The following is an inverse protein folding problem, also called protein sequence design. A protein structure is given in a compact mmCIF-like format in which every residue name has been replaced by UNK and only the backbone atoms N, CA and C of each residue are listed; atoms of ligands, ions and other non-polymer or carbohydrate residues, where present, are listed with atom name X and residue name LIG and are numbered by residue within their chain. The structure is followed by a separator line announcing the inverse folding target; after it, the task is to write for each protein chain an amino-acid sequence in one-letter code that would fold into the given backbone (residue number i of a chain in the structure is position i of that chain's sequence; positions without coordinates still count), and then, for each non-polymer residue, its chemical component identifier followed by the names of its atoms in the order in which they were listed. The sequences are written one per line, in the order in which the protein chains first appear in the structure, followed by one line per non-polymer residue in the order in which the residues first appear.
data_IF_033249791150
#
_entry.id   IF_033249791150
#
_cell.length_a   1.000
_cell.length_b   1.000
_cell.length_c   1.000
_cell.angle_alpha   90.00
_cell.angle_beta   90.00
_cell.angle_gamma   90.00
#
_symmetry.space_group_name_H-M   'P 1'
#
loop_
_entity.id
_entity.type
_entity.pdbx_description
1 polymer ?
#
# COMPACT_ATOMS: atom_id res chain seq x y z
N UNK A 1 -3.22 -78.01 -72.51
CA UNK A 1 -3.24 -77.56 -72.85
C UNK A 1 -3.69 -75.85 -72.88
N UNK A 2 -2.65 -75.04 -72.29
CA UNK A 2 -2.72 -73.48 -72.23
C UNK A 2 -4.03 -72.48 -73.11
N UNK A 3 -4.75 -71.90 -72.75
CA UNK A 3 -5.28 -71.36 -73.40
C UNK A 3 -5.21 -70.03 -74.45
N UNK A 4 -5.32 -70.34 -75.61
CA UNK A 4 -4.69 -69.40 -76.61
C UNK A 4 -5.39 -67.49 -75.66
N UNK A 5 -4.08 -66.99 -75.77
CA UNK A 5 -4.28 -65.27 -76.22
C UNK A 5 -4.97 -64.50 -77.41
N UNK A 6 -5.71 -64.11 -76.98
CA UNK A 6 -6.17 -62.90 -78.05
C UNK A 6 -5.41 -62.31 -78.61
N UNK A 7 -4.69 -62.47 -79.73
CA UNK A 7 -4.06 -61.45 -80.77
C UNK A 7 -4.69 -60.29 -80.79
N UNK A 8 -4.46 -58.71 -79.85
CA UNK A 8 -5.15 -57.66 -80.53
C UNK A 8 -4.51 -57.34 -81.43
N UNK A 9 -5.40 -57.30 -82.54
CA UNK A 9 -5.47 -56.45 -84.26
C UNK A 9 -5.75 -55.40 -83.94
N UNK A 10 -4.13 -54.10 -84.20
CA UNK A 10 -3.79 -53.06 -84.23
C UNK A 10 -4.62 -52.54 -85.25
N UNK A 11 -4.60 -50.90 -84.82
CA UNK A 11 -5.36 -50.28 -85.52
C UNK A 11 -6.55 -49.54 -85.60
N UNK A 12 -7.03 -48.88 -84.55
CA UNK A 12 -7.98 -47.98 -84.70
C UNK A 12 -7.36 -47.07 -83.30
N UNK A 13 -7.13 -45.29 -83.60
CA UNK A 13 -7.00 -44.52 -82.66
C UNK A 13 -8.97 -44.76 -81.61
N UNK A 14 -8.77 -45.00 -80.76
CA UNK A 14 -9.83 -45.28 -80.29
C UNK A 14 -10.21 -43.61 -79.60
N UNK A 15 -11.29 -43.32 -79.41
CA UNK A 15 -11.59 -41.99 -79.07
C UNK A 15 -10.71 -41.19 -77.91
N UNK A 16 -9.68 -40.29 -77.94
CA UNK A 16 -9.59 -39.78 -76.76
C UNK A 16 -10.50 -39.26 -75.79
N UNK A 17 -10.74 -40.17 -75.00
CA UNK A 17 -11.34 -39.89 -73.36
C UNK A 17 -10.29 -39.38 -73.17
N UNK A 18 -10.81 -37.54 -72.77
CA UNK A 18 -10.40 -37.02 -72.16
C UNK A 18 -10.19 -37.27 -70.61
N UNK A 19 -9.47 -37.77 -69.80
CA UNK A 19 -9.89 -38.43 -68.37
C UNK A 19 -10.20 -37.25 -67.40
N UNK A 20 -11.28 -36.78 -67.22
CA UNK A 20 -11.72 -35.61 -66.28
C UNK A 20 -10.54 -35.99 -65.12
N UNK A 21 -9.61 -35.18 -64.86
CA UNK A 21 -8.94 -35.24 -63.69
C UNK A 21 -10.03 -34.79 -62.31
N UNK A 22 -10.44 -35.01 -61.50
CA UNK A 22 -11.33 -34.03 -60.38
C UNK A 22 -10.65 -32.66 -60.20
N UNK A 23 -10.72 -31.74 -60.18
CA UNK A 23 -10.18 -30.41 -59.37
C UNK A 23 -9.50 -30.50 -58.58
N UNK A 24 -8.03 -30.16 -58.35
CA UNK A 24 -7.74 -30.72 -56.78
C UNK A 24 -8.34 -29.96 -55.53
N UNK A 25 -8.62 -30.83 -54.79
CA UNK A 25 -9.03 -30.44 -53.64
C UNK A 25 -8.55 -29.26 -53.15
N UNK A 26 -9.07 -27.85 -52.93
CA UNK A 26 -8.84 -26.90 -51.93
C UNK A 26 -7.86 -27.13 -50.96
N UNK A 27 -6.50 -26.94 -51.00
CA UNK A 27 -5.82 -27.52 -49.97
C UNK A 27 -5.66 -26.68 -48.41
N UNK A 28 -6.04 -25.63 -48.70
CA UNK A 28 -6.08 -24.01 -47.54
C UNK A 28 -7.42 -24.12 -46.89
N UNK A 29 -7.75 -23.89 -45.59
CA UNK A 29 -8.73 -23.25 -44.58
C UNK A 29 -8.11 -21.87 -44.52
N UNK A 30 -8.40 -20.59 -45.02
CA UNK A 30 -7.95 -19.29 -44.68
C UNK A 30 -8.85 -18.71 -43.37
N UNK A 31 -10.04 -19.39 -42.94
CA UNK A 31 -10.47 -19.24 -41.86
C UNK A 31 -9.78 -19.53 -40.31
N UNK A 32 -8.83 -20.90 -40.81
CA UNK A 32 -8.15 -21.64 -39.39
C UNK A 32 -6.95 -21.07 -39.40
N UNK A 33 -6.18 -20.53 -40.49
CA UNK A 33 -5.12 -19.35 -40.48
C UNK A 33 -5.27 -18.20 -39.67
N UNK A 34 -6.29 -17.02 -39.97
CA UNK A 34 -6.76 -16.46 -39.55
C UNK A 34 -6.75 -16.38 -38.16
N UNK A 35 -7.97 -17.33 -37.90
CA UNK A 35 -7.88 -17.54 -36.43
C UNK A 35 -6.95 -17.91 -35.73
N UNK A 36 -5.88 -18.79 -36.51
CA UNK A 36 -4.44 -18.68 -35.22
C UNK A 36 -3.50 -17.77 -35.56
N UNK A 37 -3.36 -16.95 -36.50
CA UNK A 37 -2.79 -15.70 -35.90
C UNK A 37 -3.46 -14.87 -35.30
N UNK A 38 -4.88 -14.49 -35.08
CA UNK A 38 -5.43 -13.48 -34.52
C UNK A 38 -4.76 -14.30 -32.57
N UNK A 39 -4.69 -15.71 -32.16
CA UNK A 39 -4.60 -16.37 -31.38
C UNK A 39 -3.70 -15.90 -30.60
N UNK A 40 -2.39 -15.60 -31.82
CA UNK A 40 -1.17 -15.77 -32.02
C UNK A 40 -0.77 -14.11 -31.24
N UNK A 41 -1.36 -13.09 -31.75
CA UNK A 41 -1.42 -11.55 -31.57
C UNK A 41 -2.51 -11.60 -30.29
N UNK A 42 -3.62 -12.05 -30.16
CA UNK A 42 -4.09 -11.93 -28.88
C UNK A 42 -2.76 -12.86 -27.16
N UNK A 43 -2.23 -12.94 -28.06
CA UNK A 43 -1.18 -14.20 -26.55
C UNK A 43 -0.85 -13.03 -26.12
N UNK A 44 0.22 -11.90 -26.86
CA UNK A 44 1.11 -11.05 -26.62
C UNK A 44 -0.06 -9.18 -26.51
N UNK A 45 -0.63 -9.50 -26.53
CA UNK A 45 -1.60 -8.04 -26.44
C UNK A 45 -2.55 -8.30 -25.57
N UNK A 46 -1.85 -7.00 -23.75
CA UNK A 46 -2.50 -7.22 -22.94
C UNK A 46 -3.95 -7.42 -22.34
N UNK A 47 -5.00 -7.29 -23.28
CA UNK A 47 -6.28 -7.22 -23.58
C UNK A 47 -7.25 -8.23 -23.04
N UNK A 48 -6.32 -9.57 -23.70
CA UNK A 48 -6.90 -11.38 -23.80
C UNK A 48 -8.05 -11.63 -24.31
N UNK A 49 -9.10 -10.31 -25.28
CA UNK A 49 -9.84 -10.32 -25.66
C UNK A 49 -9.75 -10.90 -27.57
N UNK A 50 -8.25 -10.36 -27.72
CA UNK A 50 -8.13 -10.58 -29.19
C UNK A 50 -7.81 -12.08 -29.21
N UNK A 51 -7.00 -13.13 -27.93
CA UNK A 51 -7.00 -14.61 -28.13
C UNK A 51 -8.43 -14.95 -27.86
N UNK A 52 -9.98 -14.25 -27.10
CA UNK A 52 -10.91 -14.71 -27.35
C UNK A 52 -11.55 -15.11 -28.79
N UNK A 53 -11.47 -13.82 -29.23
CA UNK A 53 -11.71 -13.96 -30.56
C UNK A 53 -11.30 -14.78 -31.45
N UNK A 54 -9.97 -15.17 -31.79
CA UNK A 54 -9.16 -16.10 -32.26
C UNK A 54 -9.99 -17.78 -31.56
N UNK A 55 -9.70 -17.76 -30.62
CA UNK A 55 -10.37 -19.14 -30.38
C UNK A 55 -11.95 -19.06 -31.01
N UNK A 56 -12.54 -18.33 -31.07
CA UNK A 56 -13.84 -18.57 -31.52
C UNK A 56 -14.02 -18.62 -33.01
N UNK A 57 -13.27 -17.95 -33.23
CA UNK A 57 -13.34 -18.24 -35.15
C UNK A 57 -12.18 -19.47 -35.52
N UNK A 58 -11.56 -19.74 -34.82
CA UNK A 58 -10.72 -21.27 -34.41
C UNK A 58 -12.13 -22.29 -34.16
N UNK A 59 -12.85 -21.98 -33.41
CA UNK A 59 -13.38 -23.08 -32.99
C UNK A 59 -14.63 -23.44 -34.20
N UNK A 60 -14.88 -21.99 -35.25
CA UNK A 60 -15.64 -22.20 -36.34
C UNK A 60 -15.24 -22.73 -37.30
N UNK A 61 -13.90 -22.86 -37.54
CA UNK A 61 -12.72 -23.52 -38.97
C UNK A 61 -12.89 -24.85 -38.54
N UNK A 62 -12.66 -25.37 -37.66
CA UNK A 62 -12.77 -26.82 -37.04
C UNK A 62 -13.77 -27.18 -37.59
N UNK A 63 -15.07 -27.01 -38.15
CA UNK A 63 -16.49 -27.37 -39.27
C UNK A 63 -15.80 -27.68 -40.50
N UNK A 64 -14.59 -27.50 -41.07
CA UNK A 64 -14.07 -27.38 -42.52
C UNK A 64 -12.70 -27.89 -42.51
N UNK A 65 -12.30 -29.13 -43.20
CA UNK A 65 -10.97 -29.81 -42.99
C UNK A 65 -10.57 -28.84 -44.31
N UNK A 66 -9.07 -28.90 -44.74
CA UNK A 66 -8.01 -29.31 -43.44
C UNK A 66 -8.28 -28.56 -42.15
N UNK A 67 -7.99 -29.26 -40.59
CA UNK A 67 -8.18 -29.05 -39.62
C UNK A 67 -7.57 -28.86 -38.43
N UNK A 68 -5.98 -28.87 -39.12
CA UNK A 68 -5.03 -29.03 -38.41
C UNK A 68 -4.28 -27.48 -37.85
N UNK A 69 -4.43 -26.73 -38.51
CA UNK A 69 -4.88 -25.24 -37.97
C UNK A 69 -5.55 -24.26 -36.83
N UNK A 70 -6.87 -25.04 -37.19
CA UNK A 70 -7.88 -24.58 -36.50
C UNK A 70 -7.66 -25.25 -34.94
N UNK A 71 -7.21 -26.27 -35.09
CA UNK A 71 -6.88 -27.06 -33.83
C UNK A 71 -5.36 -26.03 -33.23
N UNK A 72 -4.61 -25.88 -33.68
CA UNK A 72 -4.04 -24.86 -32.97
C UNK A 72 -4.18 -23.83 -32.52
N UNK A 73 -4.80 -22.84 -33.43
CA UNK A 73 -5.95 -21.89 -32.94
C UNK A 73 -6.60 -21.83 -31.73
N UNK A 74 -7.08 -22.91 -31.20
CA UNK A 74 -7.35 -23.14 -30.20
C UNK A 74 -6.95 -23.61 -29.21
N UNK A 75 -5.48 -24.54 -29.19
CA UNK A 75 -5.22 -24.27 -28.14
C UNK A 75 -4.07 -23.11 -27.91
N UNK A 76 -3.98 -22.99 -28.63
CA UNK A 76 -2.94 -21.41 -28.35
C UNK A 76 -4.07 -20.63 -27.79
N UNK A 77 -5.55 -19.96 -27.94
CA UNK A 77 -6.43 -19.53 -28.10
C UNK A 77 -6.79 -19.70 -26.10
N UNK A 78 -7.20 -21.06 -25.39
CA UNK A 78 -7.42 -21.25 -24.79
C UNK A 78 -6.35 -21.07 -23.59
N UNK A 79 -4.87 -21.44 -23.78
CA UNK A 79 -3.77 -21.28 -23.50
C UNK A 79 -3.56 -20.14 -22.52
N UNK A 80 -3.53 -19.08 -23.95
CA UNK A 80 -3.53 -17.23 -24.11
C UNK A 80 -4.93 -16.79 -22.82
N UNK A 81 -5.70 -17.14 -22.56
CA UNK A 81 -6.52 -16.84 -22.25
C UNK A 81 -6.83 -17.15 -20.29
N UNK A 82 -6.42 -18.36 -20.51
CA UNK A 82 -6.26 -18.85 -19.20
C UNK A 82 -4.99 -18.08 -18.07
N UNK A 83 -3.55 -17.92 -19.31
CA UNK A 83 -2.64 -17.53 -19.18
C UNK A 83 -2.81 -15.78 -18.22
N UNK A 84 -3.92 -15.02 -19.40
CA UNK A 84 -4.31 -13.72 -18.87
C UNK A 84 -5.09 -13.61 -17.51
N UNK A 85 -5.98 -14.70 -17.44
CA UNK A 85 -7.15 -15.02 -16.54
C UNK A 85 -6.28 -14.81 -15.02
N UNK A 86 -4.92 -15.86 -15.11
CA UNK A 86 -3.97 -16.29 -13.68
C UNK A 86 -3.68 -14.93 -13.23
N UNK A 87 -3.05 -13.55 -14.36
CA UNK A 87 -2.77 -12.59 -14.16
C UNK A 87 -3.82 -11.65 -13.68
N UNK A 88 -4.55 -11.58 -14.17
CA UNK A 88 -5.63 -10.57 -13.66
C UNK A 88 -6.28 -11.19 -12.17
N UNK A 89 -6.35 -12.37 -12.07
CA UNK A 89 -6.60 -12.97 -10.39
C UNK A 89 -5.01 -12.37 -9.73
N UNK A 90 -4.31 -12.55 -9.71
CA UNK A 90 -2.71 -11.89 -9.83
C UNK A 90 -2.68 -10.61 -9.07
N UNK A 91 -3.72 -9.69 -10.09
CA UNK A 91 -3.26 -8.41 -9.83
C UNK A 91 -4.53 -7.63 -9.06
N UNK A 92 -5.73 -8.51 -9.30
CA UNK A 92 -6.88 -8.45 -8.43
C UNK A 92 -6.32 -8.56 -6.91
N UNK A 93 -5.52 -9.85 -6.30
CA UNK A 93 -5.47 -10.17 -5.16
C UNK A 93 -4.56 -9.05 -4.76
N UNK A 94 -3.53 -9.16 -5.74
CA UNK A 94 -2.37 -8.14 -5.31
C UNK A 94 -2.74 -6.63 -5.00
N UNK A 95 -3.77 -6.32 -5.81
CA UNK A 95 -4.16 -4.62 -5.50
C UNK A 95 -5.15 -4.66 -4.31
N UNK A 96 -6.25 -6.20 -3.82
CA UNK A 96 -6.54 -6.02 -2.97
C UNK A 96 -5.95 -6.24 -1.51
N UNK A 97 -4.97 -6.48 -1.60
CA UNK A 97 -3.92 -6.28 -0.50
C UNK A 97 -3.13 -5.10 -0.29
N UNK A 98 -2.93 -4.70 -0.90
CA UNK A 98 -2.25 -3.45 -1.37
C UNK A 98 -3.44 -2.19 -0.69
N UNK A 99 -4.31 -2.44 -1.55
CA UNK A 99 -5.58 -1.27 -0.74
C UNK A 99 -5.75 -1.68 0.62
N UNK A 100 -5.76 -3.21 1.20
CA UNK A 100 -6.16 -2.76 2.62
C UNK A 100 -4.62 -2.52 3.34
N UNK A 101 -3.38 -2.44 3.21
CA UNK A 101 -2.63 -2.19 3.90
C UNK A 101 -2.54 -0.58 3.65
N UNK A 102 -2.51 0.41 2.59
CA UNK A 102 -2.98 1.48 2.61
C UNK A 102 -4.24 1.81 3.64
N UNK A 103 -5.09 0.93 3.60
CA UNK A 103 -6.37 1.62 4.51
C UNK A 103 -5.63 1.69 6.03
N UNK A 104 -4.84 0.26 6.21
CA UNK A 104 -4.33 0.31 7.87
C UNK A 104 -3.27 1.67 7.85
N UNK A 105 -2.41 1.37 6.94
CA UNK A 105 -1.45 2.73 6.74
C UNK A 105 -2.16 4.11 7.31
N UNK A 106 -3.41 4.21 6.37
CA UNK A 106 -3.74 5.61 6.99
C UNK A 106 -4.60 5.63 8.20
N UNK A 107 -5.58 4.54 8.43
CA UNK A 107 -6.09 4.39 10.18
C UNK A 107 -4.98 4.63 11.05
N UNK A 108 -3.82 4.37 11.32
CA UNK A 108 -2.99 4.41 11.54
C UNK A 108 -1.81 5.67 11.88
N UNK A 109 -2.20 6.39 10.71
CA UNK A 109 -1.78 7.50 10.57
C UNK A 109 -2.79 8.66 10.99
N UNK A 110 -4.18 8.53 10.88
CA UNK A 110 -5.11 9.35 11.71
C UNK A 110 -5.09 8.96 12.96
N UNK A 111 -4.38 8.00 13.66
CA UNK A 111 -4.33 7.74 15.27
C UNK A 111 -3.28 8.38 15.68
N UNK A 112 -2.32 8.89 15.25
CA UNK A 112 -1.68 9.50 15.44
C UNK A 112 -1.22 11.24 15.14
N UNK A 113 -1.70 11.12 13.59
CA UNK A 113 -2.12 12.43 13.78
C UNK A 113 -3.53 13.11 14.49
N UNK A 114 -3.21 13.82 15.85
CA UNK A 114 -4.25 14.22 16.83
C UNK A 114 -4.72 15.57 15.72
N UNK A 115 -5.80 15.31 15.80
CA UNK A 115 -6.82 16.22 14.66
C UNK A 115 -6.98 17.00 15.26
N UNK A 116 -6.67 17.65 16.66
CA UNK A 116 -6.38 18.58 17.40
C UNK A 116 -5.25 19.56 17.13
N UNK A 117 -3.99 19.16 16.69
CA UNK A 117 -3.38 19.64 16.47
C UNK A 117 -2.90 20.19 15.17
N UNK A 118 -3.45 19.49 14.57
CA UNK A 118 -3.99 19.91 12.50
C UNK A 118 -5.11 21.48 12.98
N UNK A 119 -6.50 21.08 14.11
CA UNK A 119 -6.95 22.34 13.85
C UNK A 119 -6.37 23.51 14.03
N UNK A 120 -5.27 23.47 15.17
CA UNK A 120 -5.02 24.85 16.14
C UNK A 120 -3.76 25.11 14.76
N UNK A 121 -3.22 24.72 13.77
CA UNK A 121 -2.29 24.78 13.18
C UNK A 121 -2.93 25.81 12.33
N UNK A 122 -4.05 24.88 11.92
CA UNK A 122 -4.88 25.55 10.46
C UNK A 122 -5.59 27.11 11.53
N UNK A 123 -5.95 27.14 12.63
CA UNK A 123 -6.72 28.35 12.95
C UNK A 123 -5.29 29.68 13.69
N UNK A 124 -4.19 28.75 13.80
CA UNK A 124 -3.24 29.84 13.81
C UNK A 124 -3.07 30.33 12.73
N UNK A 125 -2.66 29.56 11.77
CA UNK A 125 -2.42 30.03 10.11
C UNK A 125 -3.63 31.49 9.64
N UNK A 126 -4.95 31.15 9.92
CA UNK A 126 -5.78 32.32 9.59
C UNK A 126 -5.69 33.13 10.49
N UNK A 127 -5.32 33.07 11.95
CA UNK A 127 -5.10 34.57 12.90
C UNK A 127 -3.89 35.38 12.05
N UNK A 128 -2.67 34.74 11.90
CA UNK A 128 -1.80 35.27 11.20
C UNK A 128 -2.27 35.66 9.75
N UNK A 129 -2.82 35.12 8.76
CA UNK A 129 -3.16 36.29 7.69
C UNK A 129 -4.03 37.46 7.95
N UNK A 130 -5.15 37.09 9.08
CA UNK A 130 -5.96 37.70 9.51
C UNK A 130 -5.23 39.40 10.22
N UNK A 131 -4.03 38.67 10.89
CA UNK A 131 -3.58 39.68 11.92
C UNK A 131 -2.55 41.25 10.92
N UNK A 132 -2.16 40.31 9.80
CA UNK A 132 -1.20 40.90 8.71
C UNK A 132 -2.43 41.99 7.93
N UNK A 133 -3.54 41.46 7.48
CA UNK A 133 -4.69 41.98 7.02
C UNK A 133 -4.95 43.36 7.81
N UNK A 134 -5.05 43.47 9.38
CA UNK A 134 -5.51 43.76 10.18
C UNK A 134 -4.10 45.27 10.19
N UNK A 135 -3.11 44.74 9.97
CA UNK A 135 -1.74 45.66 9.91
C UNK A 135 -1.93 46.56 8.67
N UNK A 136 -2.14 46.14 8.12
CA UNK A 136 -2.56 46.89 6.17
C UNK A 136 -3.34 47.70 6.57
N UNK A 137 -4.52 47.66 7.27
CA UNK A 137 -6.07 48.44 7.27
C UNK A 137 -5.51 49.06 8.36
N UNK A 138 -5.44 48.99 9.74
CA UNK A 138 -5.02 49.69 10.46
C UNK A 138 -3.79 50.61 10.76
N UNK A 139 -2.85 50.26 10.15
CA UNK A 139 -1.28 50.34 10.52
C UNK A 139 -0.82 50.05 11.74
N UNK A 140 -1.32 49.28 12.45
CA UNK A 140 -0.79 48.76 13.58
C UNK A 140 -1.39 47.07 13.90
N UNK A 141 -0.36 46.16 14.51
CA UNK A 141 -0.74 44.65 14.79
C UNK A 141 -1.94 44.53 15.87
N UNK A 142 -2.83 43.53 16.33
CA UNK A 142 -4.48 43.74 16.72
C UNK A 142 -3.47 43.29 17.77
N UNK A 143 -4.16 44.29 18.72
CA UNK A 143 -3.84 43.37 20.52
C UNK A 143 -4.64 42.49 21.18
N UNK A 144 -5.53 42.06 20.45
CA UNK A 144 -5.72 40.62 20.76
C UNK A 144 -6.92 39.77 19.61
N UNK A 145 -6.60 38.61 19.78
CA UNK A 145 -7.70 37.96 18.89
C UNK A 145 -9.34 38.66 18.31
N UNK A 146 -9.85 39.03 19.54
CA UNK A 146 -11.00 39.58 19.11
C UNK A 146 -11.23 40.96 18.02
N UNK A 147 -9.94 41.59 18.11
CA UNK A 147 -10.00 42.49 16.84
C UNK A 147 -9.91 42.17 15.57
N UNK A 148 -9.77 41.04 15.50
CA UNK A 148 -9.81 40.01 14.31
C UNK A 148 -11.26 39.99 13.61
N UNK A 149 -11.68 40.30 12.67
CA UNK A 149 -12.83 39.85 11.76
C UNK A 149 -13.10 38.61 11.45
N UNK A 150 -12.68 37.73 12.40
CA UNK A 150 -12.62 36.13 12.22
C UNK A 150 -13.55 35.68 13.09
N UNK A 151 -14.30 34.25 11.97
CA UNK A 151 -15.78 33.66 12.64
C UNK A 151 -14.77 32.81 14.01
N UNK A 152 -15.76 32.60 15.22
CA UNK A 152 -15.73 32.65 16.46
C UNK A 152 -14.93 31.13 16.78
N UNK A 153 -15.41 30.27 15.77
CA UNK A 153 -14.41 29.20 15.74
C UNK A 153 -12.48 29.00 15.47
N UNK A 154 -12.51 30.22 15.00
CA UNK A 154 -10.88 30.40 14.54
C UNK A 154 -10.85 31.31 16.08
N UNK A 155 -11.30 31.56 16.14
CA UNK A 155 -10.96 32.32 17.98
C UNK A 155 -10.40 31.49 18.81
N UNK A 156 -11.13 30.51 19.00
CA UNK A 156 -10.80 29.46 20.32
C UNK A 156 -10.37 28.61 20.00
N UNK A 157 -9.32 27.42 20.51
CA UNK A 157 -8.99 26.51 20.15
C UNK A 157 -9.16 25.07 20.32
N UNK A 158 -9.22 24.06 20.26
CA UNK A 158 -9.81 23.00 20.73
C UNK A 158 -10.05 22.51 21.86
N UNK A 159 -9.26 23.10 22.67
CA UNK A 159 -9.77 23.05 24.45
C UNK A 159 -10.59 23.98 24.69
N UNK A 160 -11.16 24.87 24.07
CA UNK A 160 -12.24 26.16 24.62
C UNK A 160 -11.26 26.71 25.14
N UNK A 161 -10.26 27.26 24.85
CA UNK A 161 -9.37 28.62 24.95
C UNK A 161 -9.14 29.39 23.82
N UNK A 162 -9.05 30.57 24.66
CA UNK A 162 -9.23 31.92 22.99
C UNK A 162 -7.57 31.92 22.77
N UNK A 163 -6.90 32.17 21.93
CA UNK A 163 -5.70 32.15 21.02
C UNK A 163 -5.33 33.56 21.88
N UNK A 164 -4.07 33.78 22.27
CA UNK A 164 -2.93 34.82 23.00
C UNK A 164 -2.18 35.38 21.67
N UNK A 165 -2.41 36.51 21.66
CA UNK A 165 -1.24 37.37 20.41
C UNK A 165 0.19 37.91 21.42
N UNK A 166 1.19 37.52 21.20
CA UNK A 166 2.32 37.96 21.80
C UNK A 166 3.15 38.71 20.94
N UNK A 167 3.33 40.22 21.59
CA UNK A 167 4.61 40.55 20.20
C UNK A 167 5.95 40.08 20.23
N UNK A 168 6.95 40.07 19.92
CA UNK A 168 7.86 39.54 19.44
C UNK A 168 9.41 40.22 19.24
N UNK A 169 10.20 40.33 19.60
CA UNK A 169 11.35 41.13 18.84
C UNK A 169 12.01 40.86 17.37
N UNK A 170 11.68 39.40 17.14
CA UNK A 170 11.48 38.77 15.81
C UNK A 170 11.16 39.15 14.84
N UNK A 171 12.15 40.16 13.68
CA UNK A 171 11.12 40.96 12.71
C UNK A 171 11.22 40.25 11.68
N UNK A 172 11.01 38.43 11.30
CA UNK A 172 10.91 37.71 10.54
C UNK A 172 9.00 37.41 11.17
N UNK A 173 8.95 37.02 12.24
CA UNK A 173 7.95 36.81 12.55
C UNK A 173 7.39 37.82 14.19
N UNK A 174 6.86 39.24 13.60
CA UNK A 174 7.09 40.14 14.71
C UNK A 174 4.99 40.03 15.63
N UNK A 175 4.50 38.87 15.31
CA UNK A 175 3.81 38.42 16.30
C UNK A 175 3.70 36.97 16.66
N UNK A 176 3.74 36.44 17.65
CA UNK A 176 3.58 34.72 17.71
C UNK A 176 1.92 34.60 18.64
N UNK A 177 1.54 33.43 18.16
CA UNK A 177 0.25 33.11 18.82
C UNK A 177 0.15 32.00 19.45
N UNK A 178 -0.60 31.98 20.37
CA UNK A 178 -0.26 30.65 21.44
C UNK A 178 -1.56 30.44 21.40
N UNK A 179 -1.73 28.77 21.88
CA UNK A 179 -2.61 28.31 22.41
C UNK A 179 -2.50 27.52 23.39
N UNK A 180 -3.11 27.63 24.53
CA UNK A 180 -2.66 27.08 26.19
C UNK A 180 -2.91 25.44 26.02
N UNK A 181 -2.87 24.47 24.88
CA UNK A 181 -2.96 24.11 24.82
C UNK A 181 -4.27 22.86 25.56
N UNK A 182 -3.87 21.33 25.86
CA UNK A 182 -4.42 20.27 26.68
C UNK A 182 -5.03 20.56 27.72
N UNK A 183 -4.08 21.36 29.03
CA UNK A 183 -4.38 21.92 29.92
C UNK A 183 -5.05 23.34 30.08
N UNK A 184 -5.16 23.72 28.90
CA UNK A 184 -6.03 24.99 29.36
C UNK A 184 -5.55 26.26 30.19
N UNK A 185 -4.17 26.31 30.08
CA UNK A 185 -3.12 26.92 31.26
C UNK A 185 -2.26 27.58 30.05
N UNK A 186 -1.98 28.92 30.08
CA UNK A 186 -0.85 29.72 29.79
C UNK A 186 -0.13 29.62 29.96
N UNK A 187 1.33 29.90 29.92
CA UNK A 187 3.05 29.68 29.81
C UNK A 187 3.03 28.26 30.83
N UNK A 188 2.58 27.63 30.48
CA UNK A 188 2.64 25.99 30.40
C UNK A 188 3.71 25.16 29.27
N UNK A 189 4.24 23.68 29.58
CA UNK A 189 5.42 23.15 28.82
C UNK A 189 4.36 23.01 27.35
N UNK A 190 2.94 22.82 27.47
CA UNK A 190 2.31 22.00 26.67
C UNK A 190 1.63 23.27 25.92
N UNK A 191 1.87 24.40 25.89
CA UNK A 191 1.77 25.63 25.02
C UNK A 191 2.09 25.67 23.69
N UNK A 192 1.33 25.86 22.56
CA UNK A 192 1.82 25.26 21.04
C UNK A 192 1.71 26.82 20.69
N UNK A 193 2.75 27.28 20.28
CA UNK A 193 3.39 28.72 19.78
C UNK A 193 4.09 28.65 18.19
N UNK A 194 3.32 29.49 17.89
CA UNK A 194 3.37 29.69 16.38
C UNK A 194 4.97 29.65 15.67
N UNK A 195 5.64 30.06 16.90
CA UNK A 195 7.06 30.44 16.58
C UNK A 195 7.84 28.74 16.90
N UNK A 196 7.22 28.09 17.65
CA UNK A 196 7.80 27.05 17.36
C UNK A 196 7.10 26.04 16.75
N UNK A 197 6.04 25.91 15.73
CA UNK A 197 5.14 24.80 15.48
C UNK A 197 6.86 24.36 14.32
N UNK A 198 7.11 24.85 13.47
CA UNK A 198 8.53 24.54 12.69
C UNK A 198 9.47 23.60 13.79
N UNK A 199 9.75 23.69 14.49
CA UNK A 199 10.38 22.66 15.82
C UNK A 199 9.18 21.65 16.41
N UNK A 200 8.27 21.74 15.98
CA UNK A 200 7.10 20.55 16.31
C UNK A 200 6.85 19.84 15.18
N UNK A 201 6.56 20.49 14.32
CA UNK A 201 6.38 19.53 13.13
C UNK A 201 7.93 18.64 12.71
N UNK A 202 8.72 19.16 12.91
CA UNK A 202 10.40 18.38 12.30
C UNK A 202 10.68 17.75 13.98
N UNK A 203 10.49 17.79 15.45
CA UNK A 203 10.41 16.52 16.00
C UNK A 203 9.22 15.70 15.81
N UNK A 204 7.72 16.29 15.37
CA UNK A 204 6.97 15.13 14.92
C UNK A 204 7.28 13.89 13.60
N UNK A 205 7.90 14.84 13.04
CA UNK A 205 8.23 14.02 11.71
C UNK A 205 9.52 12.80 12.11
N UNK A 206 10.45 13.73 12.86
CA UNK A 206 11.49 12.98 13.05
C UNK A 206 10.91 11.57 14.20
N UNK A 207 10.29 11.46 14.84
CA UNK A 207 9.67 10.87 15.93
C UNK A 207 8.92 9.65 15.20
N UNK A 208 8.23 10.18 14.31
CA UNK A 208 7.48 9.23 13.21
C UNK A 208 8.68 8.84 12.64
N UNK A 209 9.50 9.27 11.90
CA UNK A 209 10.86 8.12 11.14
C UNK A 209 11.62 7.41 12.03
N UNK A 210 11.87 7.44 13.39
CA UNK A 210 12.41 6.65 14.82
C UNK A 210 11.58 4.98 14.48
N UNK A 211 9.54 5.78 14.82
CA UNK A 211 8.72 4.86 14.98
C UNK A 211 8.36 4.03 13.55
N UNK A 212 8.69 4.55 12.32
CA UNK A 212 8.94 3.67 11.17
C UNK A 212 9.82 2.86 11.23
N UNK A 213 10.67 2.71 11.78
CA UNK A 213 12.09 2.51 11.65
C UNK A 213 12.27 0.63 12.35
N UNK A 214 11.42 1.25 13.66
CA UNK A 214 11.04 0.52 14.43
C UNK A 214 10.11 -0.64 14.22
N UNK A 215 9.19 0.09 13.16
CA UNK A 215 8.42 -0.40 12.80
C UNK A 215 8.46 -1.79 11.81
N UNK A 216 9.48 -1.12 10.84
CA UNK A 216 10.06 -1.83 9.44
C UNK A 216 11.20 -3.06 10.20
N UNK A 217 12.11 -2.71 11.48
CA UNK A 217 12.61 -4.20 11.84
C UNK A 217 11.69 -4.99 12.38
N UNK A 218 10.69 -4.45 12.83
CA UNK A 218 9.28 -5.94 13.28
C UNK A 218 8.65 -6.30 12.59
N UNK A 219 8.58 -5.44 11.73
CA UNK A 219 7.94 -6.50 9.92
C UNK A 219 9.08 -7.46 9.72
N UNK A 220 10.55 -6.97 9.56
CA UNK A 220 11.24 -7.85 9.40
C UNK A 220 11.38 -8.99 9.97
N UNK A 221 11.64 -9.08 11.43
CA UNK A 221 11.74 -10.13 12.01
C UNK A 221 10.21 -11.18 11.83
N UNK A 222 9.08 -10.35 11.48
CA UNK A 222 7.98 -10.94 11.34
C UNK A 222 7.99 -12.08 10.03
N UNK A 223 8.62 -11.28 8.96
CA UNK A 223 8.91 -11.35 7.72
C UNK A 223 9.52 -13.40 8.14
N UNK A 224 10.61 -13.04 8.26
CA UNK A 224 11.83 -14.52 8.62
C UNK A 224 10.50 -15.09 9.26
N UNK A 225 10.24 -14.85 10.72
CA UNK A 225 9.43 -16.02 11.61
C UNK A 225 7.95 -16.55 10.42
N UNK A 226 7.30 -16.12 9.61
CA UNK A 226 6.56 -16.36 8.85
C UNK A 226 6.89 -17.98 7.45
N UNK A 227 8.34 -17.59 7.09
CA UNK A 227 9.18 -18.34 6.03
C UNK A 227 9.52 -19.71 7.27
N UNK A 228 9.62 -19.57 8.36
CA UNK A 228 10.18 -20.58 8.88
C UNK A 228 8.86 -21.85 9.30
N UNK A 229 7.46 -20.90 9.50
CA UNK A 229 6.60 -22.02 10.01
C UNK A 229 6.14 -22.51 8.09
N UNK A 230 6.19 -21.89 7.75
CA UNK A 230 5.96 -22.88 5.71
C UNK A 230 7.17 -23.88 5.88
N UNK A 231 8.68 -23.73 5.91
CA UNK A 231 9.29 -24.82 6.11
C UNK A 231 9.10 -25.85 7.16
N UNK A 232 9.00 -25.55 8.21
CA UNK A 232 8.29 -26.82 9.21
C UNK A 232 7.56 -27.34 8.59
N UNK A 233 6.11 -26.85 8.57
CA UNK A 233 4.66 -27.58 8.15
C UNK A 233 5.33 -28.65 6.59
N UNK A 234 6.88 -28.44 5.90
CA UNK A 234 6.78 -29.55 4.53
C UNK A 234 7.34 -30.40 5.42
N UNK A 235 8.42 -30.07 6.18
CA UNK A 235 9.69 -31.08 6.62
C UNK A 235 8.43 -32.30 7.27
N UNK A 236 7.28 -32.24 8.22
CA UNK A 236 6.26 -33.00 9.15
C UNK A 236 5.56 -33.47 8.00
N UNK A 237 5.15 -33.46 6.93
CA UNK A 237 4.20 -34.42 6.00
C UNK A 237 5.43 -34.99 5.36
N UNK A 238 6.22 -35.08 5.48
CA UNK A 238 7.41 -35.87 4.39
C UNK A 238 7.57 -37.29 4.79
N UNK A 239 7.61 -37.18 6.14
CA UNK A 239 7.64 -38.72 7.56
C UNK A 239 6.55 -39.61 7.49
N UNK A 240 5.86 -39.03 6.58
CA UNK A 240 4.16 -39.72 6.99
C UNK A 240 3.98 -40.63 5.91
N UNK A 241 4.03 -41.21 4.87
CA UNK A 241 3.99 -42.45 3.88
C UNK A 241 4.72 -43.33 3.39
N UNK A 242 5.90 -43.50 4.66
CA UNK A 242 6.55 -45.30 4.03
C UNK A 242 6.64 -46.13 5.13
N UNK A 243 4.74 -46.36 5.29
CA UNK A 243 4.96 -47.98 6.27
C UNK A 243 3.10 -48.36 5.89
N UNK A 244 2.73 -48.59 4.89
CA UNK A 244 1.46 -49.29 4.62
C UNK A 244 1.58 -50.51 3.73
N UNK A 245 2.25 -51.54 3.82
CA UNK A 245 1.91 -52.71 3.32
C UNK A 245 0.34 -53.49 3.54
N UNK A 246 0.10 -53.20 2.05
CA UNK A 246 -0.91 -54.31 1.39
C UNK A 246 -1.42 -55.11 2.68
N UNK A 247 -2.96 -54.59 2.89
CA UNK A 247 -3.16 -56.41 3.30
C UNK A 247 -4.96 -55.69 3.51
N UNK A 248 -5.71 -56.35 2.15
CA UNK A 248 -7.21 -55.97 2.15
C UNK A 248 -7.85 -55.99 3.34
N UNK A 249 -9.24 -55.43 3.31
CA UNK A 249 -10.62 -55.52 3.49
C UNK A 249 -11.15 -54.57 3.67
N UNK A 250 -12.63 -54.53 3.29
CA UNK A 250 -13.54 -53.29 3.01
C UNK A 250 -14.75 -53.62 4.10
N UNK A 251 -14.70 -52.96 5.14
CA UNK A 251 -15.74 -52.82 6.11
C UNK A 251 -16.21 -51.17 6.49
N UNK A 252 -16.92 -50.71 5.96
CA UNK A 252 -17.84 -49.48 5.32
C UNK A 252 -18.57 -49.20 6.18
N UNK A 253 -18.24 -49.40 7.41
CA UNK A 253 -19.62 -48.72 8.62
C UNK A 253 -19.08 -47.79 9.49
N UNK A 254 -18.21 -47.35 9.54
CA UNK A 254 -17.50 -46.56 10.83
C UNK A 254 -17.24 -45.05 10.87
N UNK A 255 -17.36 -44.32 9.67
CA UNK A 255 -17.29 -43.03 9.54
C UNK A 255 -18.44 -42.47 10.40
N UNK A 256 -20.00 -42.83 10.59
CA UNK A 256 -20.77 -41.97 10.76
C UNK A 256 -20.28 -41.88 12.62
N UNK A 257 -20.09 -42.83 13.27
CA UNK A 257 -20.04 -42.94 14.90
C UNK A 257 -18.90 -42.13 15.40
N UNK A 258 -17.77 -41.51 14.34
CA UNK A 258 -16.74 -41.08 14.75
C UNK A 258 -16.79 -39.02 14.76
N UNK A 259 -18.26 -38.84 13.95
CA UNK A 259 -18.38 -37.53 14.06
C UNK A 259 -19.40 -37.12 15.12
N UNK A 260 -20.33 -37.91 15.78
CA UNK A 260 -21.44 -38.02 16.61
C UNK A 260 -20.16 -37.86 18.17
N UNK A 261 -19.14 -38.70 18.02
CA UNK A 261 -18.62 -38.55 19.65
C UNK A 261 -17.63 -37.10 19.49
N UNK A 262 -17.61 -36.20 18.15
CA UNK A 262 -16.75 -35.11 18.63
C UNK A 262 -17.94 -33.88 18.59
N UNK A 263 -19.17 -34.02 18.17
CA UNK A 263 -20.15 -33.03 18.55
C UNK A 263 -20.72 -33.33 20.52
N UNK A 264 -20.51 -34.46 21.56
CA UNK A 264 -20.50 -34.54 22.50
C UNK A 264 -19.88 -33.86 23.20
N UNK A 265 -18.17 -33.81 23.00
CA UNK A 265 -17.20 -33.44 23.70
C UNK A 265 -17.03 -32.08 23.35
N UNK A 266 -17.69 -31.28 23.22
CA UNK A 266 -17.84 -29.83 23.01
C UNK A 266 -18.93 -29.12 23.72
N UNK A 267 -19.62 -29.66 24.70
CA UNK A 267 -20.88 -28.99 25.72
C UNK A 267 -20.74 -28.72 27.01
N UNK A 268 -19.08 -29.04 27.50
CA UNK A 268 -18.84 -28.59 28.59
C UNK A 268 -18.02 -27.84 29.17
N UNK A 269 -18.05 -26.64 28.53
CA UNK A 269 -17.05 -25.20 28.45
C UNK A 269 -17.54 -23.80 28.14
N UNK A 270 -18.51 -23.88 28.95
CA UNK A 270 -19.16 -22.70 29.34
C UNK A 270 -19.83 -22.52 30.95
N UNK A 271 -19.33 -21.85 31.55
CA UNK A 271 -19.88 -21.19 32.84
C UNK A 271 -18.38 -21.45 34.19
N UNK A 272 -17.59 -20.74 34.33
CA UNK A 272 -15.65 -20.45 35.14
C UNK A 272 -15.60 -19.47 34.96
N UNK A 273 -16.07 -17.79 34.51
CA UNK A 273 -15.06 -16.95 34.62
C UNK A 273 -15.62 -15.88 35.02
N UNK A 274 -16.45 -15.62 35.92
CA UNK A 274 -16.38 -14.37 37.11
C UNK A 274 -15.30 -14.36 37.60
N UNK A 275 -15.34 -12.40 37.25
CA UNK A 275 -14.36 -11.57 38.57
C UNK A 275 -12.97 -12.01 38.81
N UNK A 276 -11.93 -11.56 37.77
CA UNK A 276 -10.58 -10.74 38.83
C UNK A 276 -10.34 -9.27 38.02
N UNK A 277 -11.27 -8.31 38.72
CA UNK A 277 -10.99 -6.90 38.17
C UNK A 277 -9.17 -6.71 38.94
N UNK A 278 -8.76 -7.38 38.61
CA UNK A 278 -7.06 -7.34 38.74
C UNK A 278 -5.97 -5.80 38.34
N UNK A 279 -6.82 -4.95 39.74
CA UNK A 279 -5.89 -3.89 39.46
C UNK A 279 -4.56 -3.78 39.56
N UNK A 280 -3.53 -3.74 38.59
CA UNK A 280 -2.48 -3.66 38.56
C UNK A 280 -1.74 -2.62 38.93
N UNK A 281 -0.84 -2.34 40.05
CA UNK A 281 -0.23 -1.52 40.62
C UNK A 281 0.49 -0.66 39.18
N UNK A 282 0.46 0.84 39.47
CA UNK A 282 0.94 1.67 38.13
C UNK A 282 2.67 1.31 38.82
N UNK A 283 3.32 0.95 37.38
CA UNK A 283 4.56 0.87 37.51
C UNK A 283 5.35 2.36 37.54
N UNK A 284 5.47 2.98 38.57
CA UNK A 284 5.87 3.78 38.33
C UNK A 284 7.57 3.78 38.58
N UNK A 285 8.02 3.27 37.39
CA UNK A 285 9.65 3.92 37.42
C UNK A 285 9.98 5.05 37.95
N UNK A 286 10.54 4.89 38.92
CA UNK A 286 11.56 6.14 39.58
C UNK A 286 11.95 7.67 38.82
N UNK A 287 11.57 8.47 39.26
CA UNK A 287 11.98 9.77 38.32
C UNK A 287 13.61 9.37 38.40
N UNK A 288 14.45 9.75 37.07
CA UNK A 288 15.27 9.93 37.21
C UNK A 288 16.10 11.12 37.96
N UNK A 289 17.54 10.67 38.93
CA UNK A 289 17.47 11.57 39.96
C UNK A 289 17.91 12.56 39.53
N UNK A 290 17.10 13.96 39.55
CA UNK A 290 17.84 14.88 38.91
C UNK A 290 19.69 15.22 39.06
N UNK A 291 20.57 15.55 37.79
CA UNK A 291 21.62 15.93 37.13
C UNK A 291 22.43 16.96 38.24
N UNK A 292 22.93 16.70 38.94
CA UNK A 292 23.75 17.79 39.88
C UNK A 292 24.14 19.30 38.65
N UNK A 293 23.30 20.18 39.61
CA UNK A 293 23.42 21.59 38.88
C UNK A 293 24.91 21.86 38.22
N UNK A 294 25.43 22.20 37.21
CA UNK A 294 26.92 22.58 36.77
C UNK A 294 27.46 23.65 37.57
N UNK A 295 28.73 23.32 37.97
CA UNK A 295 29.49 24.23 38.98
C UNK A 295 29.39 25.70 38.13
N UNK A 296 29.08 26.66 38.35
CA UNK A 296 28.96 28.34 38.19
C UNK A 296 30.33 28.28 37.33
N UNK A 297 30.60 28.67 36.37
CA UNK A 297 31.47 28.71 35.23
C UNK A 297 32.17 29.99 35.73
N UNK A 298 33.34 30.07 36.64
CA UNK A 298 34.48 31.25 36.82
C UNK A 298 34.36 32.25 35.34
N UNK A 299 34.05 33.00 36.65
CA UNK A 299 34.26 34.77 35.60
C UNK A 299 35.65 35.07 34.86
N UNK A 300 35.36 35.84 34.01
CA UNK A 300 36.79 35.71 33.29
C UNK A 300 37.35 37.42 33.62
N UNK A 301 38.12 37.15 34.16
CA UNK A 301 38.61 38.64 34.53
C UNK A 301 38.35 39.66 33.91
N UNK A 302 38.19 40.65 33.82
CA UNK A 302 37.41 42.25 33.57
C UNK A 302 38.77 42.68 32.74
N UNK A 303 39.16 42.35 31.47
CA UNK A 303 40.22 43.49 31.19
C UNK A 303 39.56 44.82 31.14
N UNK A 304 40.50 45.94 31.68
CA UNK A 304 40.49 47.31 31.57
C UNK A 304 40.69 47.50 29.96
N UNK A 305 39.61 48.36 29.88
CA UNK A 305 39.64 49.37 28.16
C UNK A 305 40.78 50.07 28.21
N UNK A 306 41.75 49.96 27.25
CA UNK A 306 42.58 50.71 27.09
C UNK A 306 42.58 51.95 26.30
N UNK A 307 43.40 53.17 26.45
CA UNK A 307 42.75 54.57 26.31
C UNK A 307 42.94 55.31 25.09
N UNK A 308 42.07 55.67 24.63
CA UNK A 308 42.14 56.14 23.40
C UNK A 308 43.71 57.15 22.76
N UNK A 309 43.38 57.36 21.72
CA UNK A 309 44.24 58.32 20.29
C UNK A 309 42.95 59.28 20.17
N UNK A 310 43.16 60.24 20.63
CA UNK A 310 42.73 61.35 19.71
C UNK A 310 42.92 61.80 18.65
N UNK A 311 42.15 61.26 17.75
CA UNK A 311 42.40 61.49 15.80
C UNK A 311 41.80 62.94 15.63
N UNK A 312 42.40 64.49 15.61
CA UNK A 312 42.17 65.42 14.93
C UNK A 312 42.06 65.28 13.54
N UNK A 313 41.06 66.63 12.84
CA UNK A 313 41.57 67.16 11.48
C UNK A 313 40.84 66.38 10.69
N UNK A 314 40.35 66.98 9.98
CA UNK A 314 40.10 68.12 8.37
C UNK A 314 38.47 68.20 8.08
N UNK A 315 38.27 69.24 7.92
CA UNK A 315 37.00 70.37 7.24
C UNK A 315 37.71 70.08 5.71
N UNK A 316 36.67 69.50 4.81
CA UNK A 316 37.44 69.95 3.24
C UNK A 316 35.39 70.03 2.98
N UNK A 317 35.48 71.34 1.88
CA UNK A 317 34.25 72.16 1.61
C UNK A 317 34.40 71.32 -0.10
N UNK A 318 33.07 71.38 -0.58
CA UNK A 318 33.18 71.11 -2.17
C UNK A 318 31.99 70.95 -2.38
#
# INVERSE_FOLDING_TARGET
MPPAHPVYAGGMPGPIYAVAYPPPAATWNGLAIFGFCLSLVGLFIPTGIVSLLGLLISLVALTKPPRGFAIFGVLLGLLGTLFWFAIMITLLVTGMLGAIAFLIAMAVFFVFVQPETLAVTSDMMNILIASAEHEKKHGTLPESVDDLELERMHQIDPWGMPYRLVLTDDPDLPLDIISAGPDSEFDTDDDIRLSRIEEYLRFSFEQFGDRMETFGKRMEVFEESSIFKVKRARVGNAAFCTDAGVAASPDRTTTRDRYERLAEAKGDRDDSREAESDSSPLNTKPAPEPEPEPEPAAEPDEVAPDAAPTGDIVRSQG
#
